data_IF_463992165941
#
_entry.id   IF_463992165941
#
_cell.length_a   1.000
_cell.length_b   1.000
_cell.length_c   1.000
_cell.angle_alpha   90.00
_cell.angle_beta   90.00
_cell.angle_gamma   90.00
#
_symmetry.space_group_name_H-M   'P 1'
#
loop_
_entity.id
_entity.type
_entity.pdbx_description
1 polymer ?
#
# COMPACT_ATOMS: atom_id res chain seq x y z
N UNK A 1 -2.57 22.25 37.96
CA UNK A 1 -2.11 21.16 37.57
C UNK A 1 -0.94 20.94 36.63
N UNK A 2 0.07 20.69 37.45
CA UNK A 2 1.16 20.16 36.42
C UNK A 2 1.55 19.04 35.67
N UNK A 3 1.24 19.13 34.20
CA UNK A 3 1.56 18.12 33.61
C UNK A 3 3.24 17.94 33.37
N UNK A 4 3.52 17.26 34.01
CA UNK A 4 5.12 17.16 34.20
C UNK A 4 5.46 16.47 32.62
N UNK A 5 6.28 17.10 31.42
CA UNK A 5 6.69 16.56 30.72
C UNK A 5 7.82 15.30 30.73
N UNK A 6 7.16 14.19 31.13
CA UNK A 6 8.10 12.77 30.79
C UNK A 6 8.36 13.00 29.16
N UNK A 7 9.60 13.38 28.91
CA UNK A 7 10.45 13.37 27.81
C UNK A 7 10.81 11.96 27.77
N UNK A 8 10.18 10.84 26.75
CA UNK A 8 10.50 9.75 26.59
C UNK A 8 12.20 9.22 26.58
N UNK A 9 12.46 8.58 28.17
CA UNK A 9 13.47 8.20 27.77
C UNK A 9 13.50 7.07 26.62
N UNK A 10 14.59 7.43 26.01
CA UNK A 10 14.92 6.57 24.51
C UNK A 10 15.88 5.62 25.49
N UNK A 11 15.02 4.58 25.38
CA UNK A 11 15.77 3.18 26.17
C UNK A 11 16.35 3.10 24.53
N UNK A 12 17.92 3.29 24.35
CA UNK A 12 18.76 2.24 23.83
C UNK A 12 18.73 1.16 23.37
N UNK A 13 17.98 0.51 23.13
CA UNK A 13 18.51 -0.78 22.30
C UNK A 13 19.81 -1.28 22.41
N UNK A 14 19.99 -2.11 22.75
CA UNK A 14 21.60 -2.84 22.11
C UNK A 14 22.75 -1.89 22.32
N UNK A 15 22.67 -1.45 23.80
CA UNK A 15 23.65 -0.77 24.60
C UNK A 15 24.70 -1.50 25.39
N UNK A 16 24.55 -3.05 25.17
CA UNK A 16 25.46 -4.09 25.56
C UNK A 16 26.22 -4.58 24.30
N UNK A 17 25.88 -4.27 23.44
CA UNK A 17 26.72 -4.69 22.64
C UNK A 17 27.92 -3.54 21.84
N UNK A 18 28.85 -3.73 21.62
CA UNK A 18 29.95 -3.09 21.01
C UNK A 18 29.78 -2.62 19.28
N UNK A 19 29.99 -1.69 19.22
CA UNK A 19 29.75 -1.10 17.90
C UNK A 19 30.81 -1.88 16.80
N UNK A 20 30.34 -2.59 15.95
CA UNK A 20 31.09 -3.06 14.79
C UNK A 20 30.97 -2.52 13.50
N UNK A 21 32.30 -2.19 13.10
CA UNK A 21 31.84 -1.75 11.83
C UNK A 21 31.87 -2.18 10.06
N UNK A 22 31.15 -1.68 9.50
CA UNK A 22 31.55 -2.27 7.91
C UNK A 22 32.34 -3.33 7.44
N UNK A 23 33.49 -2.94 7.63
CA UNK A 23 34.93 -3.67 7.51
C UNK A 23 35.17 -4.95 8.98
N UNK A 24 34.84 -5.35 9.74
CA UNK A 24 34.81 -6.21 10.37
C UNK A 24 33.65 -7.17 10.01
N UNK A 25 32.62 -6.85 9.99
CA UNK A 25 31.44 -7.26 9.44
C UNK A 25 31.74 -8.05 7.86
N UNK A 26 31.85 -7.57 7.14
CA UNK A 26 32.53 -7.91 5.91
C UNK A 26 33.56 -9.00 5.79
N UNK A 27 34.55 -8.81 7.09
CA UNK A 27 35.65 -9.75 7.69
C UNK A 27 35.21 -11.07 7.90
N UNK A 28 34.35 -10.86 8.68
CA UNK A 28 33.27 -11.89 9.69
C UNK A 28 32.85 -12.76 8.37
N UNK A 29 32.05 -12.41 7.47
CA UNK A 29 31.81 -12.98 6.48
C UNK A 29 32.39 -13.59 5.40
N UNK A 30 33.65 -13.12 5.34
CA UNK A 30 34.68 -14.21 4.19
C UNK A 30 35.39 -14.75 5.30
N UNK A 31 35.27 -14.72 6.14
CA UNK A 31 35.83 -16.17 6.94
C UNK A 31 35.11 -17.34 7.09
N UNK A 32 33.66 -16.81 7.36
CA UNK A 32 32.72 -17.86 7.13
C UNK A 32 32.38 -18.68 5.43
N UNK A 33 32.40 -18.06 4.35
CA UNK A 33 32.67 -18.66 3.01
C UNK A 33 34.11 -19.36 2.91
N UNK A 34 35.21 -19.71 3.98
CA UNK A 34 35.12 -20.43 3.72
C UNK A 34 36.71 -21.13 2.47
N UNK A 35 36.75 -19.54 2.06
CA UNK A 35 37.77 -19.21 0.83
C UNK A 35 36.46 -18.97 -0.15
N UNK A 36 35.39 -19.15 -0.78
CA UNK A 36 34.90 -19.06 -1.58
C UNK A 36 34.61 -16.81 -1.60
N UNK A 37 34.72 -17.14 -2.95
CA UNK A 37 34.67 -15.17 -3.29
C UNK A 37 33.51 -14.52 -2.98
N UNK A 38 33.38 -13.39 -2.23
CA UNK A 38 32.57 -12.66 -1.53
C UNK A 38 31.78 -12.01 -2.45
N UNK A 39 32.46 -11.45 -3.69
CA UNK A 39 31.64 -11.24 -4.59
C UNK A 39 30.43 -12.31 -5.66
N UNK A 40 31.23 -13.25 -6.00
CA UNK A 40 30.57 -14.18 -6.51
C UNK A 40 29.76 -14.65 -6.04
N UNK A 41 29.73 -14.89 -4.80
CA UNK A 41 28.62 -16.29 -3.89
C UNK A 41 27.65 -14.57 -3.37
N UNK A 42 27.80 -13.81 -3.18
CA UNK A 42 26.90 -12.76 -1.99
C UNK A 42 26.33 -11.44 -3.01
N UNK A 43 26.65 -10.99 -3.94
CA UNK A 43 26.40 -9.60 -4.91
C UNK A 43 25.69 -10.26 -5.65
N UNK A 44 24.64 -9.74 -5.47
CA UNK A 44 23.57 -10.11 -6.55
C UNK A 44 23.48 -8.61 -7.65
N UNK A 45 23.94 -9.34 -8.94
CA UNK A 45 23.72 -8.33 -10.34
C UNK A 45 21.76 -8.21 -10.22
N UNK A 46 21.20 -7.33 -10.68
CA UNK A 46 19.70 -6.72 -10.86
C UNK A 46 20.24 -6.87 -12.74
N UNK A 47 19.04 -7.04 -13.13
CA UNK A 47 18.35 -6.94 -14.55
C UNK A 47 18.81 -5.52 -14.81
N UNK A 48 19.20 -4.84 -14.34
CA UNK A 48 19.23 -3.57 -14.02
C UNK A 48 20.88 -2.93 -14.24
N UNK A 49 21.11 -4.04 -14.08
CA UNK A 49 22.85 -3.64 -13.97
C UNK A 49 23.35 -3.03 -12.41
N UNK A 50 22.31 -3.50 -11.67
CA UNK A 50 23.07 -3.16 -10.15
C UNK A 50 23.49 -3.93 -9.67
N UNK A 51 24.27 -3.51 -8.93
CA UNK A 51 25.13 -4.53 -7.72
C UNK A 51 24.54 -4.43 -6.60
N UNK A 52 23.78 -5.21 -6.03
CA UNK A 52 23.37 -5.38 -4.87
C UNK A 52 24.14 -6.22 -3.73
N UNK A 53 25.00 -5.33 -2.52
CA UNK A 53 25.48 -6.27 -1.82
C UNK A 53 24.66 -6.84 -0.28
N UNK A 54 25.04 -7.88 -0.01
CA UNK A 54 24.41 -8.67 1.06
C UNK A 54 23.34 -8.16 2.60
N UNK A 55 24.84 -6.49 2.70
CA UNK A 55 24.40 -5.51 4.02
C UNK A 55 24.83 -4.32 3.45
N UNK A 56 24.25 -3.02 3.81
CA UNK A 56 24.73 -2.06 3.95
C UNK A 56 25.00 -1.43 5.90
N UNK A 57 26.19 -0.69 5.56
CA UNK A 57 26.11 -0.29 6.76
C UNK A 57 26.48 1.36 7.09
N UNK A 58 25.72 1.68 8.06
CA UNK A 58 25.96 3.65 8.20
C UNK A 58 27.24 4.11 8.09
N UNK A 59 28.45 3.43 8.57
CA UNK A 59 29.71 3.99 7.89
C UNK A 59 30.39 3.82 6.30
N UNK A 60 29.88 3.28 5.56
CA UNK A 60 30.29 3.46 4.14
C UNK A 60 28.92 4.19 3.74
N UNK A 61 27.70 4.54 4.03
CA UNK A 61 26.39 5.14 3.56
C UNK A 61 27.01 7.08 3.44
N UNK A 62 26.89 7.22 2.30
CA UNK A 62 26.73 8.37 1.79
C UNK A 62 25.00 9.06 1.75
N UNK A 63 24.84 9.28 2.88
CA UNK A 63 23.16 9.89 3.09
C UNK A 63 23.03 10.73 2.23
N UNK A 64 22.28 10.59 1.07
CA UNK A 64 21.70 11.62 0.30
C UNK A 64 20.69 11.88 1.11
N UNK A 65 20.18 13.16 1.85
CA UNK A 65 19.03 13.53 2.23
C UNK A 65 18.09 13.62 1.49
N UNK A 66 16.86 12.66 0.76
CA UNK A 66 16.17 12.95 0.08
C UNK A 66 15.40 13.42 0.55
N UNK A 67 15.20 15.29 0.71
CA UNK A 67 14.30 16.03 1.01
C UNK A 67 12.64 15.31 0.24
N UNK A 68 12.27 14.48 0.80
CA UNK A 68 10.90 14.60 0.76
C UNK A 68 9.97 15.52 1.07
N UNK A 69 9.20 16.58 0.36
CA UNK A 69 7.67 16.76 1.53
C UNK A 69 7.17 15.86 1.81
N UNK A 70 6.83 16.56 2.65
CA UNK A 70 5.72 15.97 3.76
C UNK A 70 4.50 16.30 2.81
N UNK A 71 3.78 15.15 2.45
CA UNK A 71 2.30 15.28 1.21
C UNK A 71 1.91 14.81 2.69
N UNK A 72 0.47 15.23 2.92
CA UNK A 72 -0.42 14.88 3.48
C UNK A 72 -0.92 13.71 2.91
N UNK A 73 -0.72 12.48 3.51
CA UNK A 73 -1.11 11.29 3.61
C UNK A 73 -2.76 10.80 4.16
N UNK A 74 -3.56 10.15 3.78
CA UNK A 74 -4.99 9.75 4.55
C UNK A 74 -4.30 8.37 4.37
N UNK A 75 -5.33 7.58 5.65
CA UNK A 75 -5.57 6.55 6.23
C UNK A 75 -6.49 6.00 5.51
N UNK A 76 -6.05 4.39 5.03
CA UNK A 76 -6.82 4.16 3.77
C UNK A 76 -7.33 2.40 4.40
N UNK A 77 -8.39 2.34 4.47
CA UNK A 77 -8.94 0.76 4.80
C UNK A 77 -9.43 0.21 3.87
N UNK A 78 -8.98 -1.33 3.46
CA UNK A 78 -9.08 -1.74 2.30
C UNK A 78 -10.49 -2.89 2.90
N UNK A 79 -11.60 -2.96 2.04
CA UNK A 79 -13.04 -4.00 2.05
C UNK A 79 -12.79 -4.90 1.07
N UNK A 80 -12.87 -6.08 1.22
CA UNK A 80 -13.72 -7.22 0.39
C UNK A 80 -14.97 -7.23 0.46
N UNK A 81 -16.01 -6.59 -0.63
CA UNK A 81 -17.65 -6.58 -0.33
C UNK A 81 -17.81 -8.53 -0.47
N UNK A 82 -17.90 -9.29 -0.02
CA UNK A 82 -18.39 -9.95 0.17
C UNK A 82 -19.92 -10.39 0.30
N UNK A 83 -20.21 -9.89 1.68
CA UNK A 83 -21.67 -9.57 2.86
C UNK A 83 -21.84 -7.95 2.31
N UNK A 84 -22.61 -7.44 1.66
CA UNK A 84 -22.84 -6.26 2.08
C UNK A 84 -23.50 -5.12 3.56
N UNK A 85 -23.84 -5.68 3.95
CA UNK A 85 -24.31 -5.21 5.58
C UNK A 85 -23.33 -5.79 6.31
N UNK A 86 -22.00 -6.55 6.44
CA UNK A 86 -21.15 -6.64 6.86
C UNK A 86 -19.71 -5.94 6.45
N UNK A 87 -20.16 -5.39 5.15
CA UNK A 87 -18.81 -4.76 5.28
C UNK A 87 -19.00 -2.85 5.33
N UNK A 88 -20.47 -2.42 4.74
CA UNK A 88 -20.76 -1.58 5.46
C UNK A 88 -20.67 -1.18 7.07
N UNK A 89 -20.98 -2.12 7.99
CA UNK A 89 -20.68 -2.12 9.44
C UNK A 89 -19.41 -2.29 9.56
N UNK A 90 -18.26 -2.52 8.53
CA UNK A 90 -16.76 -3.03 8.72
C UNK A 90 -16.04 -1.29 8.36
N UNK A 91 -16.83 -0.83 7.56
CA UNK A 91 -16.62 0.72 7.14
C UNK A 91 -16.93 1.75 7.72
N UNK A 92 -17.75 1.62 8.78
CA UNK A 92 -18.63 2.52 9.39
C UNK A 92 -17.25 2.34 10.83
N UNK A 93 -17.44 1.06 11.87
CA UNK A 93 -16.41 0.95 11.93
C UNK A 93 -14.42 1.21 12.16
N UNK A 94 -14.44 1.34 10.45
CA UNK A 94 -13.03 1.76 10.59
C UNK A 94 -12.86 3.10 10.15
N UNK A 95 -13.98 3.80 9.54
CA UNK A 95 -14.20 5.12 9.26
C UNK A 95 -13.89 5.85 11.29
N UNK A 96 -14.63 5.32 12.67
CA UNK A 96 -14.51 5.54 13.77
C UNK A 96 -13.48 5.70 14.66
N UNK A 97 -12.81 4.43 14.06
CA UNK A 97 -11.37 4.23 13.91
C UNK A 97 -9.99 5.06 13.54
N UNK A 98 -11.03 5.89 12.75
CA UNK A 98 -9.57 6.88 11.80
C UNK A 98 -9.44 6.50 10.65
N UNK A 99 -9.73 5.81 9.95
CA UNK A 99 -9.80 5.50 8.89
C UNK A 99 -10.38 6.86 7.76
N UNK A 100 -9.28 7.42 6.79
CA UNK A 100 -9.82 8.77 5.93
C UNK A 100 -10.16 8.59 4.46
N UNK A 101 -10.39 6.97 4.50
CA UNK A 101 -10.48 6.73 2.94
C UNK A 101 -10.62 5.09 3.02
N UNK A 102 -11.59 4.29 2.02
CA UNK A 102 -12.17 3.50 2.26
C UNK A 102 -11.99 2.56 0.77
N UNK A 103 -10.98 1.31 0.44
CA UNK A 103 -10.77 0.81 -0.90
C UNK A 103 -11.59 -0.01 -0.95
N UNK A 104 -12.49 -0.57 -1.26
CA UNK A 104 -13.65 -1.48 -1.72
C UNK A 104 -13.21 -2.46 -3.05
N UNK A 105 -13.15 -3.50 -2.68
CA UNK A 105 -12.64 -4.46 -3.55
C UNK A 105 -14.24 -5.15 -4.25
N UNK A 106 -14.96 -5.35 -5.10
CA UNK A 106 -15.66 -5.77 -5.90
C UNK A 106 -15.76 -6.66 -6.86
N UNK A 107 -16.68 -8.03 -6.41
CA UNK A 107 -16.56 -8.76 -7.57
C UNK A 107 -17.38 -8.93 -8.50
N UNK A 108 -18.51 -8.85 -7.73
CA UNK A 108 -20.59 -9.12 -8.39
C UNK A 108 -21.10 -7.72 -9.29
N UNK A 109 -21.25 -7.52 -10.09
CA UNK A 109 -21.78 -6.38 -10.62
C UNK A 109 -22.84 -6.07 -9.89
N UNK A 110 -23.82 -7.30 -9.63
CA UNK A 110 -24.81 -6.91 -9.05
C UNK A 110 -25.02 -6.71 -7.88
N UNK A 111 -23.77 -6.55 -7.33
CA UNK A 111 -24.00 -5.76 -5.44
C UNK A 111 -24.61 -4.17 -5.96
N UNK A 112 -25.23 -4.29 -4.30
CA UNK A 112 -25.77 -2.45 -4.56
C UNK A 112 -25.07 -1.94 -3.98
N UNK A 113 -24.57 -1.10 -5.03
CA UNK A 113 -23.40 0.21 -4.57
C UNK A 113 -24.43 1.34 -4.03
N UNK A 114 -25.76 1.42 -4.31
CA UNK A 114 -25.83 3.01 -3.92
C UNK A 114 -26.37 2.44 -2.13
N UNK A 115 -26.89 1.15 -2.13
CA UNK A 115 -26.95 0.69 -0.72
C UNK A 115 -25.81 0.79 0.12
N UNK A 116 -24.38 0.18 -0.54
CA UNK A 116 -22.96 0.41 0.05
C UNK A 116 -23.25 1.82 0.07
N UNK A 117 -22.97 3.27 -0.66
CA UNK A 117 -22.65 4.35 -0.30
C UNK A 117 -23.53 5.17 0.31
N UNK A 118 -25.20 5.34 0.09
CA UNK A 118 -26.26 5.81 0.94
C UNK A 118 -25.30 5.57 2.44
N UNK A 119 -24.88 4.57 2.78
CA UNK A 119 -24.87 4.43 4.53
C UNK A 119 -23.34 4.94 5.43
N UNK A 120 -22.52 5.48 4.32
CA UNK A 120 -20.86 5.87 4.62
C UNK A 120 -21.08 7.51 4.30
N UNK A 121 -21.13 8.48 4.73
CA UNK A 121 -20.28 9.57 5.36
C UNK A 121 -19.63 10.56 4.23
N UNK A 122 -20.32 9.58 3.06
CA UNK A 122 -19.21 10.07 1.49
C UNK A 122 -18.34 12.21 1.90
N UNK A 123 -18.95 12.56 2.35
CA UNK A 123 -18.59 14.03 2.49
C UNK A 123 -16.79 14.39 3.56
N UNK A 124 -16.73 13.37 4.01
CA UNK A 124 -15.56 13.23 4.76
C UNK A 124 -14.56 12.08 4.84
N UNK A 125 -14.78 11.19 3.91
CA UNK A 125 -13.65 9.70 3.20
C UNK A 125 -14.01 9.75 1.63
N UNK A 126 -12.60 9.84 1.12
CA UNK A 126 -12.67 9.33 0.21
C UNK A 126 -12.85 7.56 -0.14
N UNK A 127 -13.61 7.52 -0.86
CA UNK A 127 -13.92 5.88 -1.76
C UNK A 127 -13.39 5.86 -2.70
N UNK A 128 -12.43 4.34 -2.78
CA UNK A 128 -12.33 3.90 -4.28
C UNK A 128 -12.62 2.31 -4.15
N UNK A 129 -12.79 2.30 -5.88
CA UNK A 129 -13.38 1.05 -6.30
C UNK A 129 -12.33 0.45 -6.72
N UNK A 130 -12.26 -0.95 -6.59
CA UNK A 130 -11.38 -2.02 -7.32
C UNK A 130 -12.38 -2.64 -7.31
N UNK A 131 -12.85 -2.45 -8.80
CA UNK A 131 -13.59 -3.36 -9.68
C UNK A 131 -13.30 -4.43 -10.28
N UNK A 132 -13.25 -6.07 -10.22
CA UNK A 132 -12.97 -6.95 -10.98
C UNK A 132 -14.01 -7.69 -12.10
N UNK A 133 -14.52 -6.29 -12.29
CA UNK A 133 -15.95 -6.38 -13.78
C UNK A 133 -15.60 -5.05 -14.23
N UNK A 134 -16.40 -5.22 -15.90
CA UNK A 134 -16.34 -3.95 -16.46
C UNK A 134 -18.09 -3.46 -16.81
N UNK A 135 -18.16 -2.23 -16.13
CA UNK A 135 -19.97 -2.28 -16.05
C UNK A 135 -20.57 -0.50 -15.87
N UNK A 136 -20.59 -0.05 -17.34
CA UNK A 136 -20.89 1.15 -17.59
C UNK A 136 -22.53 1.79 -16.78
N UNK A 137 -23.40 0.36 -16.37
CA UNK A 137 -24.21 1.03 -15.56
C UNK A 137 -23.95 0.77 -14.13
N UNK A 138 -23.17 0.37 -13.38
CA UNK A 138 -22.48 0.40 -12.17
C UNK A 138 -21.72 1.71 -12.12
N UNK A 139 -20.70 1.86 -12.86
CA UNK A 139 -19.95 3.30 -13.12
C UNK A 139 -20.59 4.75 -13.01
N UNK A 140 -21.88 4.59 -13.83
CA UNK A 140 -22.64 5.42 -13.83
C UNK A 140 -23.83 5.46 -12.68
N UNK A 141 -24.16 4.89 -12.01
CA UNK A 141 -25.07 4.51 -10.46
C UNK A 141 -24.08 5.61 -9.67
N UNK A 142 -22.46 5.14 -9.77
CA UNK A 142 -21.65 5.54 -8.54
C UNK A 142 -21.63 7.72 -8.91
N UNK A 143 -21.25 7.57 -10.16
CA UNK A 143 -20.80 8.91 -10.60
C UNK A 143 -22.56 9.57 -10.67
N UNK A 144 -23.70 9.05 -10.20
CA UNK A 144 -25.21 9.65 -10.40
C UNK A 144 -24.99 10.23 -8.39
N UNK A 145 -24.42 9.17 -7.80
CA UNK A 145 -24.01 9.39 -6.16
C UNK A 145 -22.79 10.38 -5.59
N UNK A 146 -21.95 10.36 -6.66
CA UNK A 146 -21.04 11.23 -5.93
C UNK A 146 -21.24 12.65 -6.40
N UNK A 147 -21.99 12.90 -7.76
CA UNK A 147 -22.57 14.41 -8.06
C UNK A 147 -23.46 14.29 -7.13
N UNK A 148 -24.78 13.79 -6.33
CA UNK A 148 -25.56 14.08 -5.53
C UNK A 148 -24.82 14.44 -4.27
N UNK A 149 -23.97 14.36 -4.26
CA UNK A 149 -23.40 14.10 -2.32
C UNK A 149 -22.06 14.93 -2.43
N UNK A 150 -21.58 15.26 -3.64
CA UNK A 150 -20.41 15.79 -3.54
C UNK A 150 -19.00 15.38 -3.12
N UNK A 151 -19.04 13.93 -3.28
CA UNK A 151 -18.38 13.16 -2.83
C UNK A 151 -16.96 12.83 -3.89
N UNK A 152 -15.90 12.32 -3.31
CA UNK A 152 -14.88 12.24 -4.00
C UNK A 152 -14.41 10.74 -3.75
N UNK A 153 -14.78 10.35 -4.99
CA UNK A 153 -15.02 8.40 -5.56
C UNK A 153 -13.61 8.18 -6.58
N UNK A 154 -12.98 7.03 -6.64
CA UNK A 154 -12.16 6.94 -7.67
C UNK A 154 -12.74 5.26 -8.19
N UNK A 155 -12.97 4.96 -9.38
CA UNK A 155 -13.04 4.15 -9.88
C UNK A 155 -11.87 3.42 -10.54
N UNK A 156 -11.06 1.97 -10.18
CA UNK A 156 -10.25 1.74 -10.54
C UNK A 156 -10.65 0.41 -11.92
N UNK A 157 -10.42 0.86 -13.33
CA UNK A 157 -10.84 0.40 -14.10
C UNK A 157 -9.50 0.53 -14.95
N UNK A 158 -8.81 -0.44 -15.08
CA UNK A 158 -7.63 -0.06 -15.72
C UNK A 158 -7.52 -1.76 -16.51
N UNK A 159 -8.05 -2.26 -17.92
CA UNK A 159 -8.00 -3.13 -19.10
C UNK A 159 -6.85 -3.61 -18.88
N UNK A 160 -5.88 -3.12 -19.36
CA UNK A 160 -4.41 -3.14 -19.57
C UNK A 160 -3.50 -3.64 -18.54
N UNK A 161 -3.56 -2.89 -17.26
CA UNK A 161 -3.26 -3.38 -16.06
C UNK A 161 -3.66 -4.69 -15.80
N UNK A 162 -5.18 -4.94 -15.75
CA UNK A 162 -5.66 -6.10 -15.35
C UNK A 162 -5.30 -7.20 -16.35
N UNK A 163 -5.32 -7.24 -17.20
CA UNK A 163 -4.65 -8.35 -18.39
C UNK A 163 -3.25 -8.40 -17.69
N UNK A 164 -2.31 -7.34 -17.52
CA UNK A 164 -0.95 -7.38 -17.29
C UNK A 164 -1.11 -8.45 -16.02
N UNK A 165 -1.92 -8.07 -15.03
CA UNK A 165 -1.82 -9.04 -13.53
C UNK A 165 -2.56 -10.38 -13.76
N UNK A 166 -4.01 -10.48 -14.19
CA UNK A 166 -4.30 -11.89 -14.28
C UNK A 166 -4.51 -12.78 -15.35
N UNK A 167 -3.72 -11.88 -16.60
CA UNK A 167 -3.51 -12.87 -18.11
C UNK A 167 -4.96 -12.89 -18.77
N UNK A 168 -6.18 -12.25 -18.58
CA UNK A 168 -7.16 -12.48 -19.79
C UNK A 168 -7.80 -10.98 -19.47
N UNK A 169 -8.24 -10.66 -20.35
CA UNK A 169 -8.94 -9.37 -20.36
C UNK A 169 -10.61 -9.23 -19.25
N UNK A 170 -11.07 -8.64 -18.81
CA UNK A 170 -12.41 -8.49 -18.21
C UNK A 170 -13.53 -8.99 -19.12
N UNK A 171 -13.28 -8.35 -20.16
CA UNK A 171 -14.34 -9.10 -21.01
C UNK A 171 -13.54 -9.97 -22.67
N UNK A 172 -14.36 -10.90 -23.10
CA UNK A 172 -13.59 -11.99 -23.80
C UNK A 172 -12.84 -11.10 -25.14
N UNK A 173 -14.18 -10.55 -25.59
CA UNK A 173 -13.55 -9.46 -27.05
C UNK A 173 -13.33 -8.42 -26.15
N UNK A 174 -12.01 -7.86 -27.40
CA UNK A 174 -10.66 -6.82 -26.67
C UNK A 174 -11.36 -5.52 -26.85
N UNK A 175 -12.43 -5.55 -27.96
CA UNK A 175 -13.22 -4.46 -28.22
C UNK A 175 -14.35 -3.59 -27.25
N UNK A 176 -14.58 -4.78 -26.70
CA UNK A 176 -15.28 -4.63 -25.71
C UNK A 176 -14.67 -3.92 -23.90
N UNK A 177 -13.99 -3.77 -24.09
CA UNK A 177 -12.93 -3.76 -23.18
C UNK A 177 -12.49 -1.90 -22.92
N UNK A 178 -13.23 -1.21 -24.20
CA UNK A 178 -12.34 -0.09 -24.41
C UNK A 178 -13.58 1.14 -24.68
#
# INVERSE_FOLDING_TARGET
DKIQNLKPSIMKLFNEFEPVSSKQWKQQIQFELKGADYNDTLVWKSPEDIQVRPFYHFDESTVTNVTTKASQFRIGQSIFVFDLDKSIANALDSIQRGAESLIFTIEDEKTDVEKLLNNLPLENVNIHFHLQFLSIDFVTKIERIAKARIATIFCNLDPIGHLAREGNWFINDIKDNF
#
